data_IF_625550358142
#
_entry.id   IF_625550358142
#
_cell.length_a   1.000
_cell.length_b   1.000
_cell.length_c   1.000
_cell.angle_alpha   90.00
_cell.angle_beta   90.00
_cell.angle_gamma   90.00
#
_symmetry.space_group_name_H-M   'P 1'
#
loop_
_entity.id
_entity.type
_entity.pdbx_description
1 polymer ?
#
# COMPACT_ATOMS: atom_id res chain seq x y z
N UNK A 1 -8.57 -18.99 -22.25
CA UNK A 1 -8.46 -17.56 -22.17
C UNK A 1 -7.16 -17.57 -21.94
N UNK A 2 -6.52 -16.12 -21.95
CA UNK A 2 -5.19 -15.62 -22.24
C UNK A 2 -5.05 -14.44 -20.85
N UNK A 3 -4.58 -14.10 -19.93
CA UNK A 3 -4.06 -12.97 -18.82
C UNK A 3 -3.84 -11.96 -19.73
N UNK A 4 -3.50 -12.02 -20.86
CA UNK A 4 -2.33 -11.18 -21.63
C UNK A 4 -3.60 -10.24 -22.82
N UNK A 5 -5.01 -10.54 -22.96
CA UNK A 5 -6.04 -10.07 -23.65
C UNK A 5 -7.01 -10.44 -23.26
N UNK A 6 -8.18 -9.28 -23.56
CA UNK A 6 -9.75 -9.19 -22.91
C UNK A 6 -10.51 -10.14 -23.73
N UNK A 7 -11.45 -11.04 -23.65
CA UNK A 7 -12.22 -11.71 -24.17
C UNK A 7 -14.07 -11.42 -23.87
N UNK A 8 -15.01 -11.23 -24.28
CA UNK A 8 -16.34 -10.95 -24.12
C UNK A 8 -17.34 -11.78 -23.36
N UNK A 9 -16.45 -13.21 -24.20
CA UNK A 9 -17.74 -14.36 -23.41
C UNK A 9 -16.80 -15.33 -22.67
N UNK A 10 -17.12 -16.36 -21.41
CA UNK A 10 -17.09 -17.29 -20.96
C UNK A 10 -16.88 -18.65 -21.87
N UNK A 11 -15.50 -19.29 -22.10
CA UNK A 11 -15.97 -20.57 -22.95
C UNK A 11 -15.38 -21.63 -21.79
N UNK A 12 -15.34 -22.93 -22.06
CA UNK A 12 -14.75 -24.03 -21.29
C UNK A 12 -13.47 -24.18 -21.27
N UNK A 13 -13.21 -24.37 -20.27
CA UNK A 13 -11.11 -24.27 -20.19
C UNK A 13 -10.84 -22.60 -19.48
N UNK A 14 -11.89 -21.88 -19.44
CA UNK A 14 -11.48 -20.34 -18.80
C UNK A 14 -11.14 -20.81 -17.35
N UNK A 15 -10.05 -20.05 -16.66
CA UNK A 15 -10.29 -19.96 -15.46
C UNK A 15 -11.07 -18.08 -15.39
N UNK A 16 -11.96 -18.46 -14.28
CA UNK A 16 -12.79 -16.74 -14.22
C UNK A 16 -12.71 -16.69 -12.21
N UNK A 17 -12.94 -15.48 -12.32
CA UNK A 17 -13.14 -14.77 -11.25
C UNK A 17 -14.38 -14.48 -10.30
N UNK A 18 -14.81 -15.74 -9.78
CA UNK A 18 -16.47 -15.08 -9.30
C UNK A 18 -16.20 -13.80 -8.12
N UNK A 19 -17.15 -12.62 -8.16
CA UNK A 19 -17.28 -11.75 -7.43
C UNK A 19 -18.76 -12.25 -6.77
N UNK A 20 -18.23 -12.29 -5.40
CA UNK A 20 -19.48 -12.71 -4.26
C UNK A 20 -19.48 -11.42 -2.65
N UNK A 21 -18.72 -10.55 -3.27
CA UNK A 21 -18.22 -9.63 -2.11
C UNK A 21 -16.60 -9.24 -2.04
N UNK A 22 -16.65 -8.08 -1.44
CA UNK A 22 -15.14 -7.31 -1.54
C UNK A 22 -14.58 -8.17 -1.04
N UNK A 23 -14.15 -8.60 0.08
CA UNK A 23 -13.47 -9.73 0.66
C UNK A 23 -13.72 -11.32 0.22
N UNK A 24 -14.28 -11.56 -0.79
CA UNK A 24 -15.26 -12.69 -1.29
C UNK A 24 -15.44 -12.77 -2.89
N UNK A 25 -13.73 -13.46 -3.44
CA UNK A 25 -13.73 -13.61 -4.67
C UNK A 25 -13.31 -15.40 -4.51
N UNK A 26 -13.97 -16.00 -6.12
CA UNK A 26 -13.25 -17.25 -5.67
C UNK A 26 -12.47 -17.54 -7.19
N UNK A 27 -11.10 -18.35 -7.34
CA UNK A 27 -11.22 -18.87 -8.87
C UNK A 27 -11.16 -19.98 -9.09
N UNK A 28 -11.52 -20.67 -10.62
CA UNK A 28 -11.33 -21.75 -10.74
C UNK A 28 -11.51 -21.90 -12.19
N UNK A 29 -11.26 -23.24 -12.95
CA UNK A 29 -11.30 -23.56 -14.35
C UNK A 29 -12.49 -24.11 -14.78
N UNK A 30 -13.50 -22.96 -16.11
CA UNK A 30 -15.37 -23.79 -16.05
C UNK A 30 -14.96 -25.07 -16.93
N UNK A 31 -15.78 -25.87 -16.52
CA UNK A 31 -15.37 -27.43 -17.07
C UNK A 31 -17.05 -28.07 -16.53
N UNK A 32 -17.87 -28.49 -18.20
CA UNK A 32 -19.45 -29.21 -18.09
C UNK A 32 -19.34 -30.09 -17.46
N UNK A 33 -20.01 -30.27 -16.32
CA UNK A 33 -20.87 -31.11 -15.49
C UNK A 33 -20.02 -30.91 -13.98
N UNK A 34 -19.47 -30.00 -13.72
CA UNK A 34 -18.93 -29.31 -12.56
C UNK A 34 -19.84 -28.65 -12.09
N UNK A 35 -20.45 -28.71 -10.77
CA UNK A 35 -21.08 -27.82 -9.98
C UNK A 35 -20.55 -27.03 -8.72
N UNK A 36 -20.20 -26.00 -8.57
CA UNK A 36 -19.56 -25.33 -8.03
C UNK A 36 -20.01 -24.39 -6.78
N UNK A 37 -20.69 -24.47 -5.47
CA UNK A 37 -21.13 -24.54 -4.25
C UNK A 37 -20.67 -23.26 -3.63
N UNK A 38 -21.77 -22.30 -3.66
CA UNK A 38 -21.98 -21.13 -2.92
C UNK A 38 -22.91 -20.51 -1.75
N UNK A 39 -22.75 -19.63 -1.06
CA UNK A 39 -23.70 -19.37 -0.04
C UNK A 39 -25.04 -19.08 -0.83
N UNK A 40 -25.08 -17.90 -2.27
CA UNK A 40 -25.94 -18.11 -2.86
C UNK A 40 -27.03 -19.27 -3.40
N UNK A 41 -26.31 -20.75 -2.91
CA UNK A 41 -26.33 -22.00 -4.17
C UNK A 41 -25.89 -22.59 -5.09
N UNK A 42 -25.96 -23.68 -5.64
CA UNK A 42 -25.34 -24.74 -6.49
C UNK A 42 -24.76 -23.61 -7.88
N UNK A 43 -23.79 -23.70 -8.42
CA UNK A 43 -23.61 -22.69 -9.76
C UNK A 43 -22.98 -23.87 -10.61
N UNK A 44 -23.85 -24.74 -11.66
CA UNK A 44 -23.21 -25.29 -12.86
C UNK A 44 -22.43 -24.70 -13.63
N UNK A 45 -21.33 -25.26 -13.96
CA UNK A 45 -20.33 -24.45 -15.13
C UNK A 45 -20.66 -24.34 -16.55
N UNK A 46 -21.67 -25.24 -16.68
CA UNK A 46 -22.50 -25.27 -17.91
C UNK A 46 -23.49 -24.07 -17.55
N UNK A 47 -24.04 -23.56 -16.85
CA UNK A 47 -24.58 -22.10 -16.99
C UNK A 47 -23.82 -21.08 -16.81
N UNK A 48 -22.33 -21.05 -17.13
CA UNK A 48 -21.84 -20.04 -17.27
C UNK A 48 -20.61 -19.72 -18.29
N UNK A 49 -21.07 -21.13 -19.77
CA UNK A 49 -20.92 -21.08 -20.50
C UNK A 49 -21.68 -20.10 -21.50
N UNK A 50 -20.85 -19.08 -22.22
CA UNK A 50 -21.41 -18.42 -23.54
C UNK A 50 -22.30 -17.00 -22.57
N UNK A 51 -22.07 -16.90 -21.32
CA UNK A 51 -21.95 -16.05 -20.60
C UNK A 51 -21.14 -14.90 -20.98
N UNK A 52 -21.51 -13.52 -20.85
CA UNK A 52 -20.54 -11.92 -21.54
C UNK A 52 -19.41 -11.83 -19.96
N UNK A 53 -18.86 -11.63 -19.62
CA UNK A 53 -17.60 -11.27 -18.44
C UNK A 53 -18.17 -9.87 -17.89
N UNK A 54 -17.97 -9.90 -16.85
CA UNK A 54 -19.28 -8.61 -15.88
C UNK A 54 -20.48 -8.77 -15.90
N UNK A 55 -21.35 -10.05 -16.19
CA UNK A 55 -22.84 -10.35 -16.18
C UNK A 55 -23.47 -10.45 -14.21
N UNK A 56 -24.17 -10.48 -13.93
CA UNK A 56 -24.55 -10.56 -12.97
C UNK A 56 -25.51 -12.04 -13.23
N UNK A 57 -24.43 -13.29 -12.87
CA UNK A 57 -25.44 -14.40 -12.76
C UNK A 57 -26.12 -14.79 -11.53
N UNK A 58 -27.84 -15.01 -11.52
CA UNK A 58 -28.68 -14.92 -10.20
C UNK A 58 -28.55 -16.64 -9.92
N UNK A 59 -28.51 -16.74 -8.66
CA UNK A 59 -28.60 -17.92 -8.14
C UNK A 59 -30.06 -18.14 -6.77
N UNK A 60 -29.98 -19.13 -6.80
CA UNK A 60 -31.66 -19.68 -5.60
C UNK A 60 -31.61 -18.86 -4.62
N UNK A 61 -30.72 -18.21 -4.06
CA UNK A 61 -30.49 -17.37 -2.83
C UNK A 61 -30.10 -15.85 -2.93
N UNK A 62 -29.37 -15.56 -4.56
CA UNK A 62 -29.23 -14.28 -4.63
C UNK A 62 -28.10 -14.07 -6.08
N UNK A 63 -26.98 -13.30 -6.44
CA UNK A 63 -26.75 -13.68 -7.47
C UNK A 63 -24.68 -13.08 -6.77
N UNK A 64 -24.13 -13.31 -8.38
CA UNK A 64 -22.73 -13.26 -8.21
C UNK A 64 -22.47 -12.50 -9.60
N UNK A 65 -21.11 -11.87 -9.64
CA UNK A 65 -20.63 -11.91 -10.94
C UNK A 65 -19.68 -12.83 -11.36
N UNK A 66 -19.41 -12.73 -12.78
CA UNK A 66 -18.70 -13.56 -13.65
C UNK A 66 -17.43 -12.35 -13.95
N UNK A 67 -16.60 -11.92 -13.15
CA UNK A 67 -15.26 -11.22 -13.84
C UNK A 67 -14.11 -11.96 -14.72
N UNK A 68 -13.55 -11.19 -15.61
CA UNK A 68 -12.58 -11.46 -16.22
C UNK A 68 -11.02 -11.52 -15.31
N UNK A 69 -10.45 -12.57 -15.56
CA UNK A 69 -9.37 -12.77 -15.03
C UNK A 69 -8.36 -11.82 -14.90
N UNK A 70 -7.62 -10.77 -13.54
CA UNK A 70 -6.52 -9.91 -14.00
C UNK A 70 -5.59 -10.57 -13.12
N UNK A 71 -4.24 -10.11 -13.04
CA UNK A 71 -3.10 -10.37 -12.08
C UNK A 71 -3.95 -9.74 -10.53
N UNK A 72 -4.41 -8.42 -10.77
CA UNK A 72 -4.70 -8.19 -9.34
C UNK A 72 -5.36 -9.36 -8.40
N UNK A 73 -6.71 -9.30 -9.25
CA UNK A 73 -8.18 -10.35 -8.92
C UNK A 73 -7.10 -11.94 -8.62
N UNK A 74 -6.07 -12.43 -9.36
CA UNK A 74 -5.38 -13.62 -8.93
C UNK A 74 -4.69 -13.18 -7.85
N UNK A 75 -4.03 -12.29 -7.75
CA UNK A 75 -2.92 -11.82 -6.23
C UNK A 75 -3.91 -12.08 -5.17
N UNK A 76 -5.04 -11.58 -5.39
CA UNK A 76 -6.02 -12.26 -4.16
C UNK A 76 -7.11 -13.09 -4.12
N UNK A 77 -6.58 -14.14 -4.88
CA UNK A 77 -7.16 -15.27 -5.05
C UNK A 77 -6.59 -16.50 -5.44
N UNK A 78 -5.39 -16.30 -5.40
CA UNK A 78 -4.37 -17.36 -5.70
C UNK A 78 -4.00 -18.72 -4.55
N UNK A 79 -3.48 -19.89 -5.28
CA UNK A 79 -3.39 -21.11 -4.05
C UNK A 79 -1.95 -20.41 -3.62
N UNK A 80 -2.16 -19.73 -2.11
CA UNK A 80 -0.72 -19.71 -1.47
C UNK A 80 0.34 -21.00 -1.45
N UNK A 81 1.26 -20.76 -2.60
CA UNK A 81 2.31 -22.01 -2.20
C UNK A 81 3.43 -21.63 -1.10
N UNK A 82 3.70 -20.19 -0.94
CA UNK A 82 4.47 -19.49 -0.32
C UNK A 82 3.60 -17.86 0.46
N UNK A 83 4.58 -17.17 1.21
CA UNK A 83 4.42 -15.90 1.11
C UNK A 83 4.38 -15.08 -0.64
N UNK A 84 3.48 -14.07 -0.57
CA UNK A 84 3.04 -12.89 -1.96
C UNK A 84 3.25 -12.04 -1.85
N UNK A 85 4.17 -11.20 -2.77
CA UNK A 85 3.83 -9.18 -2.82
C UNK A 85 2.28 -9.54 -3.39
N UNK A 86 1.91 -8.47 -2.71
CA UNK A 86 0.34 -7.80 -3.02
C UNK A 86 0.70 -6.41 -3.94
N UNK A 87 -0.29 -6.54 -5.00
CA UNK A 87 -0.67 -4.96 -6.12
C UNK A 87 0.14 -3.64 -5.19
N UNK A 88 0.13 -3.35 -4.39
CA UNK A 88 0.91 -2.17 -3.84
C UNK A 88 2.65 -2.19 -4.29
N UNK A 89 2.84 -3.26 -3.58
CA UNK A 89 4.39 -3.38 -3.72
C UNK A 89 4.58 -4.06 -5.65
N UNK A 90 3.74 -4.75 -6.00
CA UNK A 90 4.15 -4.94 -7.21
C UNK A 90 3.75 -3.86 -8.09
N UNK A 91 2.87 -3.12 -7.75
CA UNK A 91 2.82 -1.76 -8.59
C UNK A 91 4.01 -0.37 -8.74
N UNK A 92 5.17 -0.57 -7.14
CA UNK A 92 6.04 0.04 -7.00
C UNK A 92 7.21 -0.60 -7.64
N UNK A 93 7.07 -1.90 -7.57
CA UNK A 93 8.30 -2.53 -8.20
C UNK A 93 8.19 -2.70 -10.33
N UNK A 94 7.12 -2.54 -10.77
CA UNK A 94 6.56 -2.68 -11.76
C UNK A 94 6.73 -1.11 -12.18
N UNK A 95 6.77 -0.22 -11.82
CA UNK A 95 7.58 1.03 -12.36
C UNK A 95 8.58 1.92 -12.21
N UNK A 96 9.36 1.05 -10.94
CA UNK A 96 10.48 1.50 -10.48
C UNK A 96 12.00 0.20 -11.20
N UNK A 97 11.19 -0.81 -11.90
CA UNK A 97 12.16 -1.14 -13.05
C UNK A 97 11.66 -1.18 -13.80
N UNK A 98 11.07 -0.42 -14.51
CA UNK A 98 10.85 -0.10 -15.87
C UNK A 98 10.06 -0.50 -16.87
N UNK A 99 9.10 -1.25 -16.09
CA UNK A 99 8.66 -2.74 -16.78
C UNK A 99 7.41 -2.14 -18.23
N UNK A 100 8.05 -2.88 -19.02
CA UNK A 100 7.13 -2.37 -20.25
C UNK A 100 6.51 -2.89 -21.60
N UNK A 101 5.82 -3.31 -22.41
CA UNK A 101 6.14 -4.17 -23.40
C UNK A 101 7.25 -4.18 -24.17
N UNK A 102 7.96 -5.58 -24.30
CA UNK A 102 9.20 -5.71 -24.97
C UNK A 102 10.86 -6.20 -23.74
N UNK A 103 9.98 -6.13 -22.70
CA UNK A 103 11.23 -6.11 -21.66
C UNK A 103 11.28 -7.53 -21.27
N UNK A 104 12.51 -7.51 -21.51
CA UNK A 104 13.05 -8.83 -20.51
C UNK A 104 13.49 -8.76 -19.31
N UNK A 105 12.58 -10.01 -18.39
CA UNK A 105 12.91 -9.61 -16.98
C UNK A 105 13.14 -10.85 -16.37
N UNK A 106 14.48 -10.87 -15.45
CA UNK A 106 14.58 -12.14 -14.65
C UNK A 106 13.87 -11.48 -13.19
N UNK A 107 13.50 -13.22 -12.82
CA UNK A 107 12.37 -13.26 -10.99
C UNK A 107 13.50 -14.24 -10.90
N UNK A 108 13.53 -14.34 -9.49
CA UNK A 108 13.92 -15.11 -8.35
C UNK A 108 13.43 -14.87 -7.07
N UNK A 109 12.42 -15.64 -6.04
CA UNK A 109 12.01 -16.58 -6.41
C UNK A 109 10.18 -16.68 -7.07
N UNK A 110 10.09 -17.96 -8.12
CA UNK A 110 8.53 -17.30 -8.48
C UNK A 110 7.49 -18.12 -7.19
N UNK A 111 7.94 -18.82 -6.76
CA UNK A 111 6.80 -18.96 -5.41
C UNK A 111 5.34 -19.60 -5.83
N UNK A 112 4.56 -18.47 -5.27
CA UNK A 112 3.23 -18.60 -5.89
C UNK A 112 2.45 -17.89 -6.86
N UNK A 113 3.54 -17.02 -8.05
CA UNK A 113 2.96 -16.51 -9.21
C UNK A 113 2.52 -14.89 -9.24
N UNK A 114 2.65 -14.75 -8.03
CA UNK A 114 1.92 -13.24 -7.99
C UNK A 114 2.32 -11.92 -8.65
N UNK A 115 3.66 -11.82 -8.43
CA UNK A 115 4.87 -10.73 -9.42
C UNK A 115 4.93 -11.67 -10.71
N UNK A 116 5.07 -12.92 -11.08
CA UNK A 116 5.10 -13.08 -12.51
C UNK A 116 3.47 -12.78 -13.06
N UNK A 117 2.61 -12.84 -13.19
CA UNK A 117 1.16 -12.86 -13.59
C UNK A 117 1.23 -10.96 -13.93
N UNK A 118 1.58 -10.48 -12.82
CA UNK A 118 1.84 -8.97 -13.15
C UNK A 118 3.13 -8.63 -14.17
N UNK A 119 3.85 -8.85 -14.40
CA UNK A 119 4.96 -8.98 -14.97
C UNK A 119 4.66 -9.03 -16.54
N UNK A 120 4.14 -10.52 -16.55
CA UNK A 120 3.79 -10.89 -17.71
C UNK A 120 3.10 -10.14 -18.92
N UNK A 121 1.85 -9.39 -17.88
CA UNK A 121 0.81 -8.46 -18.36
C UNK A 121 1.28 -7.46 -19.11
N UNK A 122 2.33 -7.40 -18.63
CA UNK A 122 2.99 -5.79 -18.88
C UNK A 122 4.08 -5.91 -19.56
N UNK A 123 4.81 -6.96 -19.74
CA UNK A 123 5.90 -7.33 -20.96
C UNK A 123 5.46 -7.37 -21.90
N UNK A 124 3.97 -8.71 -22.17
CA UNK A 124 3.47 -8.55 -23.48
C UNK A 124 3.23 -7.56 -23.96
N UNK A 125 3.21 -8.47 -25.82
CA UNK A 125 3.25 -9.65 -26.57
C UNK A 125 4.99 -9.79 -26.49
N UNK A 126 5.86 -9.09 -26.37
CA UNK A 126 7.47 -9.45 -26.99
C UNK A 126 7.70 -9.32 -26.21
N UNK A 127 7.99 -8.88 -24.58
CA UNK A 127 8.76 -9.63 -23.64
C UNK A 127 8.73 -10.89 -22.94
N UNK A 128 9.74 -10.75 -22.52
CA UNK A 128 9.97 -12.65 -21.82
C UNK A 128 10.63 -12.33 -20.50
N UNK A 129 9.69 -13.35 -19.76
CA UNK A 129 10.23 -13.44 -18.10
C UNK A 129 10.88 -14.68 -18.13
N UNK A 130 12.47 -14.92 -17.61
CA UNK A 130 13.08 -15.99 -17.23
C UNK A 130 12.70 -15.99 -15.52
N UNK A 131 12.02 -16.97 -14.94
CA UNK A 131 11.44 -16.64 -13.28
C UNK A 131 12.24 -18.23 -13.00
N UNK A 132 12.54 -18.10 -11.59
CA UNK A 132 13.52 -18.99 -11.33
C UNK A 132 12.66 -19.49 -9.57
N UNK A 133 13.05 -20.82 -9.45
CA UNK A 133 12.46 -21.48 -8.32
C UNK A 133 13.23 -22.73 -7.58
N UNK A 134 13.76 -22.46 -6.51
CA UNK A 134 14.85 -23.41 -6.46
C UNK A 134 13.77 -24.99 -5.39
N UNK A 135 12.55 -24.72 -5.35
CA UNK A 135 11.77 -25.87 -4.95
C UNK A 135 11.17 -26.54 -6.48
N UNK A 136 11.65 -27.72 -6.93
CA UNK A 136 11.15 -28.50 -8.40
C UNK A 136 9.26 -28.63 -8.24
N UNK A 137 8.68 -29.22 -7.37
CA UNK A 137 6.96 -29.08 -7.29
C UNK A 137 6.70 -27.47 -7.55
N UNK A 138 7.51 -26.64 -7.05
CA UNK A 138 6.70 -25.37 -6.71
C UNK A 138 6.97 -24.80 -8.46
N UNK A 139 8.05 -25.35 -9.18
CA UNK A 139 8.31 -24.63 -10.61
C UNK A 139 7.44 -25.29 -11.83
N UNK A 140 7.75 -26.79 -11.59
CA UNK A 140 6.27 -27.57 -12.04
C UNK A 140 4.92 -27.12 -12.32
N UNK A 141 4.57 -26.74 -10.88
CA UNK A 141 2.91 -26.25 -10.35
C UNK A 141 2.97 -24.46 -11.41
N UNK A 142 3.89 -24.05 -10.99
CA UNK A 142 3.80 -22.63 -11.84
C UNK A 142 4.05 -22.59 -13.29
N UNK A 143 4.56 -23.90 -14.03
CA UNK A 143 4.59 -23.84 -15.44
C UNK A 143 3.64 -24.03 -15.96
N UNK A 144 2.89 -25.28 -15.07
CA UNK A 144 1.12 -25.62 -15.60
C UNK A 144 0.42 -24.70 -15.34
N UNK A 145 0.55 -23.95 -14.41
CA UNK A 145 -0.49 -22.65 -13.71
C UNK A 145 -0.34 -21.35 -15.17
N UNK A 146 0.67 -21.27 -15.34
CA UNK A 146 1.09 -20.33 -16.91
C UNK A 146 0.52 -20.81 -18.27
N UNK A 147 1.06 -22.31 -18.07
CA UNK A 147 0.24 -23.05 -19.55
C UNK A 147 -1.22 -23.05 -19.42
N UNK A 148 -1.58 -23.17 -18.74
CA UNK A 148 -3.41 -23.43 -18.29
C UNK A 148 -4.24 -21.58 -18.07
N UNK A 149 -2.79 -20.95 -17.89
CA UNK A 149 -3.31 -19.54 -18.24
C UNK A 149 -3.34 -18.68 -19.50
N UNK A 150 -2.50 -18.99 -20.20
CA UNK A 150 -2.42 -18.81 -21.98
C UNK A 150 -1.11 -17.74 -21.79
N UNK A 151 -0.43 -17.72 -20.71
CA UNK A 151 0.99 -17.11 -20.72
C UNK A 151 2.01 -17.60 -21.31
N UNK A 152 2.20 -18.66 -21.26
CA UNK A 152 3.55 -19.62 -21.63
C UNK A 152 4.60 -19.31 -22.51
N UNK A 153 4.13 -18.53 -23.20
CA UNK A 153 4.93 -18.15 -24.62
C UNK A 153 5.85 -16.92 -24.39
N UNK A 154 5.62 -16.34 -23.13
CA UNK A 154 6.49 -16.10 -22.77
C UNK A 154 6.98 -15.37 -21.42
N UNK A 155 6.63 -16.74 -20.62
CA UNK A 155 7.84 -17.29 -19.83
C UNK A 155 8.67 -18.83 -19.74
N UNK A 156 9.88 -18.94 -19.45
CA UNK A 156 10.69 -19.92 -18.88
C UNK A 156 11.06 -20.06 -17.45
N UNK A 157 10.58 -20.99 -16.97
CA UNK A 157 10.49 -21.12 -15.04
C UNK A 157 11.62 -22.40 -15.04
N UNK A 158 12.77 -21.97 -14.42
CA UNK A 158 13.81 -22.84 -13.96
C UNK A 158 13.73 -23.41 -13.27
N UNK A 159 13.49 -25.15 -12.61
CA UNK A 159 14.02 -25.23 -11.49
C UNK A 159 15.53 -24.71 -11.12
N UNK A 160 15.76 -24.32 -9.85
CA UNK A 160 17.44 -23.99 -9.75
C UNK A 160 17.59 -22.97 -8.33
N UNK A 161 19.08 -23.13 -7.61
CA UNK A 161 19.06 -22.47 -7.05
C UNK A 161 19.93 -21.50 -7.18
N UNK A 162 19.06 -20.30 -7.55
CA UNK A 162 20.53 -19.13 -8.20
C UNK A 162 21.39 -18.58 -6.99
N UNK A 163 20.97 -18.79 -6.25
CA UNK A 163 22.23 -18.02 -4.94
C UNK A 163 23.79 -19.74 -4.95
N UNK A 164 23.60 -20.54 -5.57
CA UNK A 164 24.97 -21.40 -6.02
C UNK A 164 25.05 -21.27 -7.39
N UNK A 165 24.12 -21.53 -7.88
CA UNK A 165 24.30 -21.73 -9.41
C UNK A 165 24.47 -20.43 -10.58
N UNK A 166 23.46 -19.41 -9.86
CA UNK A 166 23.38 -18.13 -11.07
C UNK A 166 22.35 -18.36 -11.69
N UNK A 167 21.83 -17.55 -12.73
CA UNK A 167 21.28 -17.78 -13.60
C UNK A 167 21.31 -17.84 -15.13
N UNK A 168 22.51 -18.19 -15.11
CA UNK A 168 22.92 -18.50 -16.39
C UNK A 168 22.27 -18.43 -17.84
N UNK A 169 22.36 -17.00 -17.81
CA UNK A 169 21.47 -15.82 -18.68
C UNK A 169 22.94 -14.92 -18.69
N UNK A 170 23.21 -14.54 -20.24
CA UNK A 170 24.45 -13.76 -20.18
C UNK A 170 23.79 -12.57 -20.90
N UNK A 171 23.63 -10.83 -20.30
CA UNK A 171 23.55 -10.01 -21.04
C UNK A 171 21.88 -9.95 -21.67
N UNK A 172 21.21 -10.57 -21.34
CA UNK A 172 19.93 -10.72 -21.81
C UNK A 172 18.85 -9.55 -21.31
N UNK A 173 18.58 -9.26 -19.98
CA UNK A 173 18.13 -8.75 -19.11
C UNK A 173 17.74 -7.00 -19.24
N UNK A 174 16.49 -6.58 -19.22
CA UNK A 174 16.40 -5.08 -18.87
C UNK A 174 16.20 -5.04 -17.45
N UNK A 175 15.27 -5.78 -16.63
CA UNK A 175 15.27 -6.22 -15.50
C UNK A 175 15.50 -7.07 -14.30
N UNK A 176 15.96 -7.41 -13.34
CA UNK A 176 16.05 -8.23 -12.26
C UNK A 176 15.35 -8.06 -11.10
N UNK A 177 14.74 -9.30 -10.57
CA UNK A 177 13.72 -8.72 -9.55
C UNK A 177 14.22 -10.29 -8.57
N UNK A 178 14.45 -10.26 -7.35
CA UNK A 178 15.02 -11.04 -6.31
C UNK A 178 13.76 -10.58 -4.92
N UNK A 179 13.07 -11.63 -4.65
CA UNK A 179 12.43 -12.36 -3.67
C UNK A 179 13.60 -13.65 -2.98
N UNK A 180 14.22 -13.11 -2.01
CA UNK A 180 15.62 -14.64 -1.32
C UNK A 180 15.34 -14.07 -0.18
N UNK A 181 15.61 -15.35 0.72
CA UNK A 181 16.57 -15.27 1.62
C UNK A 181 17.56 -14.82 1.78
N UNK A 182 18.24 -14.50 1.01
CA UNK A 182 20.08 -14.64 0.56
C UNK A 182 20.18 -13.65 -0.55
N UNK A 183 19.90 -12.74 -0.96
CA UNK A 183 19.53 -11.76 -2.43
C UNK A 183 21.12 -11.34 -2.43
N UNK A 184 21.94 -10.82 -1.70
CA UNK A 184 23.03 -10.15 -1.79
C UNK A 184 24.05 -11.66 -2.66
N UNK A 185 23.97 -12.53 -2.14
CA UNK A 185 24.46 -14.15 -3.38
C UNK A 185 24.16 -13.94 -4.76
N UNK A 186 22.93 -13.53 -5.18
CA UNK A 186 22.72 -13.94 -6.44
C UNK A 186 23.04 -12.56 -7.10
N UNK A 187 23.32 -11.34 -6.92
CA UNK A 187 23.51 -10.01 -7.50
C UNK A 187 24.80 -10.32 -8.15
N UNK A 188 25.91 -11.17 -8.62
CA UNK A 188 27.11 -11.85 -8.95
C UNK A 188 26.53 -12.03 -10.29
N UNK A 189 25.49 -12.76 -10.29
CA UNK A 189 24.78 -13.21 -11.65
C UNK A 189 23.62 -12.18 -12.24
N UNK A 190 23.01 -11.27 -11.33
CA UNK A 190 22.50 -10.40 -11.95
C UNK A 190 23.06 -9.33 -12.59
N UNK A 191 23.90 -9.25 -12.56
CA UNK A 191 24.64 -8.72 -12.76
C UNK A 191 25.15 -9.07 -14.60
N UNK A 192 25.48 -10.33 -14.48
CA UNK A 192 25.67 -11.19 -15.99
C UNK A 192 24.21 -11.07 -16.59
N UNK A 193 23.30 -11.09 -15.86
CA UNK A 193 21.92 -11.23 -16.92
C UNK A 193 21.69 -10.25 -17.53
N UNK A 194 21.78 -9.03 -16.80
CA UNK A 194 21.56 -7.71 -17.03
C UNK A 194 22.73 -7.68 -18.09
N UNK A 195 22.04 -6.35 -19.71
CA UNK A 195 22.44 -5.84 -20.64
C UNK A 195 23.62 -5.67 -20.46
N UNK A 196 24.60 -5.42 -21.45
CA UNK A 196 25.65 -4.25 -21.15
C UNK A 196 25.85 -3.19 -21.59
N UNK A 197 23.85 -2.81 -22.00
CA UNK A 197 23.63 -1.01 -22.04
C UNK A 197 23.03 -0.53 -20.64
N UNK A 198 23.16 -1.52 -19.47
CA UNK A 198 22.45 -0.92 -18.09
C UNK A 198 21.37 -1.66 -17.90
N UNK A 199 21.18 -1.75 -16.88
CA UNK A 199 19.42 -1.96 -16.57
C UNK A 199 19.13 -1.88 -14.91
N UNK A 200 17.77 -2.36 -14.54
CA UNK A 200 17.48 -1.99 -13.10
C UNK A 200 17.38 -3.18 -12.23
N UNK A 201 17.67 -3.54 -10.77
CA UNK A 201 17.40 -4.14 -9.79
C UNK A 201 16.76 -3.85 -9.08
N UNK A 202 16.07 -5.06 -8.51
CA UNK A 202 15.04 -4.71 -7.58
C UNK A 202 15.47 -5.94 -6.65
N UNK A 203 15.13 -5.84 -5.03
CA UNK A 203 15.56 -6.83 -3.98
C UNK A 203 13.74 -6.55 -3.33
N UNK A 204 13.30 -7.51 -3.17
CA UNK A 204 12.36 -7.59 -1.46
C UNK A 204 13.36 -7.76 -0.54
N UNK A 205 12.98 -7.92 0.89
CA UNK A 205 13.53 -8.45 1.94
C UNK A 205 12.68 -8.28 3.18
N UNK A 206 11.89 -8.94 4.17
CA UNK A 206 11.68 -8.32 5.29
C UNK A 206 12.35 -7.73 6.50
N UNK A 207 14.00 -8.07 6.37
CA UNK A 207 14.45 -7.75 7.92
C UNK A 207 15.77 -7.13 7.19
N UNK A 208 15.73 -5.57 8.25
CA UNK A 208 16.64 -4.59 7.54
C UNK A 208 18.36 -5.09 7.56
N UNK A 209 18.38 -6.10 8.46
CA UNK A 209 19.56 -6.76 8.02
C UNK A 209 20.18 -7.29 6.96
N UNK A 210 19.08 -7.58 6.05
CA UNK A 210 19.00 -8.09 4.88
C UNK A 210 19.43 -7.15 3.75
N UNK A 211 18.27 -6.06 3.84
CA UNK A 211 18.44 -5.08 3.10
C UNK A 211 20.18 -4.39 3.14
N UNK A 212 20.81 -4.17 4.65
CA UNK A 212 22.08 -3.60 4.80
C UNK A 212 23.13 -4.34 3.49
N UNK A 213 22.90 -5.78 3.65
CA UNK A 213 24.10 -6.63 2.74
C UNK A 213 23.75 -6.29 1.62
N UNK A 214 22.51 -6.30 0.83
CA UNK A 214 21.84 -6.02 0.16
C UNK A 214 22.94 -4.93 -0.43
N UNK A 215 22.68 -3.47 -0.34
CA UNK A 215 23.18 -2.26 -0.46
C UNK A 215 24.65 -2.46 -0.67
N UNK A 216 25.74 -3.25 0.77
CA UNK A 216 26.73 -3.55 0.36
C UNK A 216 27.44 -4.01 -1.14
N UNK A 217 26.36 -5.22 -1.07
CA UNK A 217 27.25 -6.00 -2.33
C UNK A 217 26.65 -5.39 -3.59
N UNK A 218 25.53 -4.77 -3.45
CA UNK A 218 25.04 -4.14 -5.22
C UNK A 218 26.10 -3.01 -5.08
N UNK A 219 27.14 -2.22 -3.98
CA UNK A 219 27.93 -1.33 -4.66
C UNK A 219 28.94 -1.60 -4.79
N UNK A 220 29.38 -2.93 -3.75
CA UNK A 220 30.46 -3.87 -4.49
C UNK A 220 30.71 -4.43 -6.03
N UNK A 221 29.43 -4.70 -6.86
CA UNK A 221 29.10 -4.77 -8.01
C UNK A 221 28.82 -3.86 -8.52
N UNK A 222 28.93 -2.06 -8.18
CA UNK A 222 29.06 -1.29 -9.08
C UNK A 222 27.42 -1.26 -9.56
N UNK A 223 27.04 -1.07 -9.12
CA UNK A 223 25.38 -0.70 -9.19
C UNK A 223 25.91 0.91 -8.31
N UNK A 224 24.58 1.59 -8.89
CA UNK A 224 24.09 3.45 -8.44
C UNK A 224 22.82 3.59 -8.09
N UNK A 225 22.52 4.22 -7.82
CA UNK A 225 21.09 5.04 -7.37
C UNK A 225 20.54 3.87 -6.47
N UNK A 226 21.10 3.55 -5.43
CA UNK A 226 20.63 2.44 -4.39
C UNK A 226 19.36 3.40 -3.62
N UNK A 227 18.21 2.50 -3.23
CA UNK A 227 17.16 3.57 -2.93
C UNK A 227 16.10 2.46 -2.43
N UNK A 228 16.20 2.49 -0.92
CA UNK A 228 15.63 1.31 -0.20
C UNK A 228 14.23 1.99 -0.44
N UNK A 229 12.57 1.51 -0.03
CA UNK A 229 11.58 1.87 0.23
C UNK A 229 10.63 0.82 1.01
N UNK A 230 9.49 1.58 1.81
CA UNK A 230 8.38 0.28 2.18
C UNK A 230 7.20 1.10 1.36
N UNK A 231 6.07 0.24 1.59
CA UNK A 231 4.75 0.36 0.72
C UNK A 231 3.60 0.11 1.66
N UNK A 232 3.37 1.27 2.54
CA UNK A 232 2.44 1.03 3.73
C UNK A 232 1.00 1.42 2.79
N UNK A 233 0.25 0.11 2.71
CA UNK A 233 -1.43 0.61 2.48
C UNK A 233 -2.08 0.62 3.40
N UNK A 234 -3.33 1.61 3.05
CA UNK A 234 -4.17 1.72 3.73
C UNK A 234 -5.31 2.02 3.24
N UNK A 235 -6.65 1.11 3.40
CA UNK A 235 -7.34 1.22 2.93
C UNK A 235 -8.85 2.04 3.90
N UNK A 236 -9.67 3.02 2.96
CA UNK A 236 -10.89 3.53 3.95
C UNK A 236 -12.20 3.25 3.71
N UNK A 237 -13.19 2.92 4.70
CA UNK A 237 -14.68 2.82 4.45
C UNK A 237 -14.82 4.35 4.36
N UNK A 238 -16.20 4.43 3.82
CA UNK A 238 -16.85 6.03 3.66
C UNK A 238 -17.86 5.46 4.29
N UNK A 239 -17.73 5.66 5.94
CA UNK A 239 -19.45 5.67 6.71
C UNK A 239 -19.77 6.67 6.99
N UNK A 240 -21.22 6.88 7.19
CA UNK A 240 -22.13 7.71 8.23
C UNK A 240 -21.81 7.45 9.29
N UNK A 241 -21.02 8.39 10.40
CA UNK A 241 -20.90 8.91 11.71
C UNK A 241 -22.08 9.20 11.89
N UNK A 242 -22.46 8.73 13.11
CA UNK A 242 -23.60 10.16 14.40
C UNK A 242 -22.66 9.61 15.65
N UNK A 243 -22.78 11.10 15.83
CA UNK A 243 -22.45 11.71 17.13
C UNK A 243 -23.36 12.06 18.20
N UNK A 244 -23.37 11.42 19.23
CA UNK A 244 -24.31 11.76 20.26
C UNK A 244 -23.89 13.34 20.59
N UNK A 245 -25.26 14.28 20.67
CA UNK A 245 -24.64 15.57 21.19
C UNK A 245 -24.86 15.24 22.82
N UNK A 246 -23.89 16.07 23.18
CA UNK A 246 -23.66 16.55 24.06
C UNK A 246 -25.00 16.72 25.32
N UNK A 247 -25.91 16.40 26.27
CA UNK A 247 -26.87 16.80 26.78
C UNK A 247 -26.14 17.95 28.01
N UNK A 248 -25.99 19.07 27.97
CA UNK A 248 -25.88 19.93 28.92
C UNK A 248 -26.40 20.33 30.00
N UNK A 249 -27.95 19.75 30.09
CA UNK A 249 -29.01 20.79 30.58
C UNK A 249 -29.50 21.42 30.03
N UNK A 250 -30.62 21.71 30.85
CA UNK A 250 -31.30 22.97 30.39
C UNK A 250 -30.81 24.64 30.14
N UNK A 251 -30.86 25.15 28.79
CA UNK A 251 -30.25 26.14 28.59
C UNK A 251 -30.49 27.11 29.58
N UNK A 252 -30.98 27.18 30.61
CA UNK A 252 -31.93 28.53 31.42
C UNK A 252 -31.12 28.94 32.92
N UNK A 253 -29.90 29.44 32.51
CA UNK A 253 -28.97 29.90 33.51
C UNK A 253 -28.21 30.73 33.11
N UNK A 254 -28.69 31.73 31.91
CA UNK A 254 -27.98 33.01 31.87
C UNK A 254 -29.06 34.18 31.69
N UNK A 255 -30.28 34.09 32.98
CA UNK A 255 -31.55 35.09 32.51
C UNK A 255 -30.98 36.31 32.99
N UNK A 256 -31.65 37.08 32.07
CA UNK A 256 -30.95 38.83 32.17
C UNK A 256 -31.16 39.11 33.06
N UNK A 257 -29.59 40.01 33.99
CA UNK A 257 -29.47 40.71 34.39
C UNK A 257 -30.09 40.77 35.77
N UNK A 258 -30.17 40.54 37.22
CA UNK A 258 -30.47 40.87 38.42
C UNK A 258 -29.08 41.15 39.44
N UNK A 259 -28.31 42.02 39.25
CA UNK A 259 -27.52 42.60 39.49
C UNK A 259 -28.18 43.71 40.89
N UNK A 260 -28.19 42.98 42.15
CA UNK A 260 -29.01 43.86 43.78
C UNK A 260 -27.84 45.18 43.75
N UNK A 261 -28.11 45.90 44.39
CA UNK A 261 -27.45 47.32 44.46
C UNK A 261 -27.16 47.05 45.74
N UNK A 262 -26.07 46.43 46.45
CA UNK A 262 -25.13 47.16 47.70
C UNK A 262 -25.42 47.20 48.45
N UNK A 263 -24.89 46.51 50.00
CA UNK A 263 -24.75 47.10 50.98
C UNK A 263 -23.54 46.35 52.01
N UNK A 264 -22.92 47.07 52.52
CA UNK A 264 -21.80 46.92 53.17
C UNK A 264 -20.35 47.15 53.03
N UNK A 265 -19.19 47.72 53.71
CA UNK A 265 -17.92 48.23 53.58
C UNK A 265 -17.53 46.50 54.35
N UNK A 266 -16.08 46.66 53.40
CA UNK A 266 -15.13 45.15 54.03
C UNK A 266 -14.08 44.47 53.52
N UNK A 267 -12.87 45.55 53.44
CA UNK A 267 -11.24 45.37 53.48
C UNK A 267 -10.90 44.75 52.58
N UNK A 268 -10.08 45.63 51.53
CA UNK A 268 -9.15 44.61 50.45
C UNK A 268 -8.04 43.96 50.92
N UNK A 269 -7.86 42.99 50.62
CA UNK A 269 -6.23 42.51 51.05
C UNK A 269 -6.09 41.20 49.52
N UNK A 270 -5.18 41.37 48.82
CA UNK A 270 -4.50 40.64 47.91
C UNK A 270 -4.05 39.03 48.87
N UNK A 271 -4.43 38.30 47.50
CA UNK A 271 -4.01 36.77 47.18
C UNK A 271 -3.68 36.67 45.83
N UNK A 272 -3.22 36.47 44.93
CA UNK A 272 -1.68 35.91 44.98
C UNK A 272 -2.15 34.54 44.41
N UNK A 273 -0.48 34.36 42.96
CA UNK A 273 -1.41 33.76 41.73
C UNK A 273 -0.06 32.51 42.08
N UNK A 274 -0.87 30.89 41.88
CA UNK A 274 -0.16 29.69 42.22
C UNK A 274 -0.73 29.43 40.66
N UNK A 275 -0.13 28.24 39.97
CA UNK A 275 -0.43 27.17 39.22
C UNK A 275 -1.13 25.82 39.52
N UNK A 276 -1.80 25.42 39.08
CA UNK A 276 -2.33 23.88 39.11
C UNK A 276 -2.51 23.39 37.74
N UNK A 277 -1.26 22.18 38.03
CA UNK A 277 -1.14 21.45 36.47
C UNK A 277 -2.16 20.52 35.47
N UNK A 278 -2.33 20.36 34.34
CA UNK A 278 -3.33 19.22 34.02
C UNK A 278 -2.83 17.79 34.37
N UNK A 279 -3.54 16.93 34.43
CA UNK A 279 -3.21 15.43 34.93
C UNK A 279 -4.41 14.63 34.21
N UNK A 280 -4.29 13.93 34.78
CA UNK A 280 -5.18 12.11 33.81
C UNK A 280 -5.32 11.87 32.76
N UNK A 281 -4.15 11.09 31.92
CA UNK A 281 -4.11 10.01 30.76
C UNK A 281 -3.46 8.90 31.55
N UNK A 282 -4.13 8.25 32.31
CA UNK A 282 -3.47 7.18 32.75
C UNK A 282 -4.14 5.74 31.84
N UNK A 283 -2.78 4.69 31.47
CA UNK A 283 -3.25 3.85 30.49
C UNK A 283 -2.85 2.63 31.65
N UNK A 284 -3.25 1.82 32.09
CA UNK A 284 -2.69 0.47 33.09
C UNK A 284 -2.01 -0.03 32.60
N UNK A 285 -0.92 -0.47 32.48
CA UNK A 285 -0.42 -1.84 32.09
C UNK A 285 -0.31 -2.73 33.17
N UNK A 286 -0.52 -4.15 32.59
CA UNK A 286 -0.56 -5.35 33.72
C UNK A 286 0.81 -5.91 33.32
N UNK A 287 1.54 -5.88 34.76
CA UNK A 287 3.25 -6.55 34.87
C UNK A 287 3.46 -7.95 34.76
N UNK A 288 4.26 -8.41 34.15
CA UNK A 288 5.15 -9.89 34.52
C UNK A 288 7.00 -9.40 34.81
N UNK A 289 6.88 -10.38 35.40
CA UNK A 289 8.40 -10.50 36.02
C UNK A 289 10.01 -10.17 35.08
N UNK A 290 10.89 -10.05 35.92
CA UNK A 290 12.28 -10.26 35.92
C UNK A 290 13.46 -9.93 34.85
N UNK A 291 14.13 -8.77 35.65
CA UNK A 291 15.69 -9.16 36.12
C UNK A 291 16.81 -9.59 35.00
N UNK A 292 17.75 -8.82 35.29
CA UNK A 292 19.33 -8.32 34.71
C UNK A 292 19.13 -7.31 33.30
N UNK A 293 20.15 -7.02 32.43
CA UNK A 293 21.88 -6.83 33.34
C UNK A 293 22.06 -5.38 33.25
N UNK A 294 23.39 -5.10 34.00
CA UNK A 294 23.45 -4.17 34.50
C UNK A 294 25.13 -3.59 33.44
N UNK A 295 24.97 -2.42 32.78
CA UNK A 295 26.32 -1.33 32.84
C UNK A 295 26.23 -0.07 31.90
N UNK A 296 26.39 0.99 32.62
CA UNK A 296 26.26 2.24 31.55
C UNK A 296 27.23 2.38 30.49
N UNK A 297 27.02 3.65 29.74
CA UNK A 297 27.93 4.16 28.66
C UNK A 297 28.38 5.87 28.99
N UNK A 298 29.65 6.12 29.10
CA UNK A 298 30.12 7.45 29.21
C UNK A 298 29.42 7.87 27.82
N UNK A 299 29.21 9.47 27.53
CA UNK A 299 29.77 10.15 26.46
C UNK A 299 30.44 11.30 27.30
N UNK A 300 32.01 11.62 26.13
CA UNK A 300 32.63 12.58 27.31
C UNK A 300 33.23 13.66 25.81
N UNK A 301 32.90 15.04 25.58
CA UNK A 301 33.68 16.00 25.64
C UNK A 301 34.37 16.19 23.97
N UNK A 302 33.68 16.97 23.12
CA UNK A 302 34.08 17.87 22.06
C UNK A 302 33.79 19.13 22.59
N UNK A 303 35.07 20.15 22.98
CA UNK A 303 35.34 21.72 22.84
C UNK A 303 34.44 22.62 22.30
N UNK A 304 35.06 23.98 22.27
CA UNK A 304 34.17 24.91 22.25
C UNK A 304 34.97 26.21 21.85
N UNK A 305 35.00 27.44 21.65
CA UNK A 305 35.61 28.72 21.34
C UNK A 305 36.26 29.25 20.08
N UNK A 306 36.51 29.96 19.44
CA UNK A 306 36.62 31.69 19.26
C UNK A 306 36.30 32.09 18.44
N UNK A 307 35.70 33.49 17.78
CA UNK A 307 34.38 33.81 17.81
C UNK A 307 33.92 35.17 17.02
N UNK A 308 33.38 36.49 17.23
CA UNK A 308 33.33 37.75 16.84
C UNK A 308 32.52 38.11 15.25
N UNK A 309 31.91 38.96 15.14
CA UNK A 309 31.29 39.39 14.07
C UNK A 309 29.93 40.48 13.95
N UNK A 310 29.71 41.76 14.56
CA UNK A 310 28.57 42.73 14.65
C UNK A 310 28.60 44.16 13.77
N UNK A 311 27.50 43.91 13.24
CA UNK A 311 26.88 45.34 12.70
C UNK A 311 25.23 45.39 12.86
N UNK A 312 24.49 46.67 13.05
CA UNK A 312 23.02 46.68 12.42
C UNK A 312 23.27 47.44 11.69
N UNK A 313 21.87 47.57 10.75
CA UNK A 313 21.41 48.62 10.53
C UNK A 313 19.90 48.36 9.86
N UNK A 314 18.83 49.21 10.72
CA UNK A 314 17.49 49.13 9.92
C UNK A 314 17.43 50.64 9.34
N UNK A 315 16.98 50.34 8.01
CA UNK A 315 16.32 51.45 7.43
C UNK A 315 15.27 51.53 6.92
N UNK A 316 14.25 52.31 7.27
CA UNK A 316 12.49 52.71 7.05
C UNK A 316 12.66 53.94 6.11
N UNK A 317 11.37 53.94 5.00
CA UNK A 317 11.36 54.91 4.11
C UNK A 317 9.36 54.56 3.53
N UNK A 318 8.84 55.52 3.78
CA UNK A 318 7.57 56.06 3.07
C UNK A 318 7.31 55.00 1.99
N UNK A 319 5.87 54.88 1.98
CA UNK A 319 4.96 55.13 1.62
C UNK A 319 3.00 55.83 2.23
N UNK A 320 2.63 56.42 1.20
CA UNK A 320 1.95 57.45 2.19
C UNK A 320 0.39 57.00 1.86
N UNK A 321 -0.42 57.30 2.90
CA UNK A 321 -2.06 57.12 3.40
C UNK A 321 -2.55 57.44 1.77
N UNK A 322 -3.62 56.91 1.57
CA UNK A 322 -4.79 57.65 0.62
C UNK A 322 -6.15 57.01 1.42
N UNK A 323 -7.19 57.73 0.62
CA UNK A 323 -8.54 58.09 1.56
C UNK A 323 -9.10 56.97 1.31
N UNK A 324 -9.79 56.79 2.82
CA UNK A 324 -11.53 55.27 2.31
C UNK A 324 -12.75 55.76 0.91
N UNK A 325 -12.39 55.26 0.20
CA UNK A 325 -13.74 55.02 -0.61
C UNK A 325 -14.96 53.79 0.14
N UNK A 326 -16.09 54.39 0.23
CA UNK A 326 -17.65 53.86 0.80
C UNK A 326 -17.70 52.88 -0.81
N UNK A 327 -17.47 51.90 -0.74
CA UNK A 327 -18.34 50.51 -1.37
C UNK A 327 -19.16 50.30 -0.78
N UNK A 328 -20.11 49.73 -1.84
CA UNK A 328 -21.54 49.06 -0.84
C UNK A 328 -21.33 47.82 -1.14
N UNK A 329 -21.40 47.04 0.06
CA UNK A 329 -21.31 45.28 0.27
C UNK A 329 -22.06 45.00 -0.60
N UNK A 330 -22.46 44.44 -1.85
CA UNK A 330 -23.52 44.09 -2.29
C UNK A 330 -23.55 42.25 -1.96
N UNK A 331 -24.10 41.99 -0.95
CA UNK A 331 -23.84 40.78 -0.01
C UNK A 331 -24.28 39.61 -1.04
N UNK A 332 -23.62 38.90 -1.45
CA UNK A 332 -23.64 37.89 -2.83
C UNK A 332 -23.80 37.04 -2.09
N UNK A 333 -25.47 37.10 -2.01
CA UNK A 333 -26.23 35.17 -1.40
C UNK A 333 -26.14 34.01 -2.68
N UNK A 334 -24.65 33.84 -2.03
CA UNK A 334 -24.51 32.37 -2.83
C UNK A 334 -25.56 31.24 -2.40
N UNK A 335 -26.51 30.75 -3.63
CA UNK A 335 -27.32 29.82 -3.09
C UNK A 335 -26.84 28.40 -2.50
N UNK A 336 -27.17 28.33 -0.98
CA UNK A 336 -26.99 26.70 -0.39
C UNK A 336 -27.04 25.83 -1.81
N UNK A 337 -26.40 25.20 -2.36
CA UNK A 337 -26.31 24.14 -3.28
C UNK A 337 -26.17 22.80 -2.63
N UNK A 338 -26.31 21.71 -2.41
CA UNK A 338 -26.51 20.89 -1.82
C UNK A 338 -25.28 19.66 -1.56
N UNK A 339 -24.24 20.94 -1.19
CA UNK A 339 -23.10 19.71 -0.35
C UNK A 339 -23.23 19.80 0.53
N UNK A 340 -23.37 18.50 1.27
CA UNK A 340 -23.78 18.10 2.75
C UNK A 340 -22.62 17.56 3.09
N UNK A 341 -21.38 18.03 3.19
CA UNK A 341 -20.37 18.08 3.98
C UNK A 341 -20.50 18.58 5.44
N UNK A 342 -20.93 19.19 5.18
CA UNK A 342 -21.85 19.70 6.88
C UNK A 342 -22.59 18.58 7.17
N UNK A 343 -22.42 18.12 8.56
CA UNK A 343 -23.41 17.07 9.21
C UNK A 343 -24.46 17.88 9.14
N UNK A 344 -25.83 16.30 9.52
CA UNK A 344 -27.14 16.66 9.30
C UNK A 344 -27.11 16.47 11.43
N UNK A 345 -27.80 17.42 11.74
CA UNK A 345 -28.40 16.81 13.44
C UNK A 345 -30.15 16.58 13.00
N UNK A 346 -30.13 15.74 13.82
CA UNK A 346 -31.36 15.31 14.21
C UNK A 346 -32.12 15.80 15.41
N UNK A 347 -31.49 16.56 15.96
CA UNK A 347 -31.29 17.18 17.61
C UNK A 347 -31.10 15.95 18.53
N UNK A 348 -30.61 14.92 18.07
CA UNK A 348 -30.03 14.14 19.39
C UNK A 348 -28.25 13.43 18.99
N UNK A 349 -28.35 13.71 17.58
CA UNK A 349 -27.22 13.11 17.25
C UNK A 349 -26.89 14.26 15.99
N UNK A 350 -25.34 14.54 15.99
CA UNK A 350 -25.00 15.49 14.43
C UNK A 350 -24.22 13.67 13.88
N UNK A 351 -24.84 13.46 12.66
CA UNK A 351 -24.62 13.22 11.63
C UNK A 351 -23.55 13.65 10.22
N UNK A 352 -22.66 12.77 9.80
CA UNK A 352 -21.73 13.44 8.58
C UNK A 352 -21.39 12.16 8.42
N UNK A 353 -20.31 12.26 7.03
CA UNK A 353 -20.04 11.33 6.24
C UNK A 353 -18.56 11.64 6.75
N UNK A 354 -17.54 10.20 6.90
CA UNK A 354 -16.08 9.91 7.29
C UNK A 354 -15.68 8.94 6.63
N UNK A 355 -14.43 9.10 6.39
CA UNK A 355 -13.71 7.85 5.45
C UNK A 355 -12.87 7.37 6.92
N UNK A 356 -13.28 6.01 7.34
CA UNK A 356 -12.83 5.44 7.92
C UNK A 356 -11.35 4.42 7.97
N UNK A 357 -10.18 4.23 8.46
CA UNK A 357 -8.97 3.68 8.12
C UNK A 357 -9.46 1.88 8.19
N UNK A 358 -9.56 1.23 7.53
CA UNK A 358 -9.92 -0.04 8.29
C UNK A 358 -8.76 -0.87 9.05
N UNK A 359 -9.46 -1.69 9.69
CA UNK A 359 -8.66 -1.97 11.29
C UNK A 359 -7.94 -3.22 10.61
N UNK A 360 -7.73 -3.93 9.35
CA UNK A 360 -7.00 -4.56 9.00
C UNK A 360 -6.18 -4.08 7.72
N UNK A 361 -4.98 -4.44 7.67
CA UNK A 361 -3.93 -3.81 7.06
C UNK A 361 -3.08 -5.76 5.84
N UNK A 362 -4.10 -6.08 4.95
CA UNK A 362 -3.78 -6.97 4.14
C UNK A 362 -2.21 -6.68 3.20
N UNK A 363 -1.37 -7.27 3.89
CA UNK A 363 0.11 -7.34 3.05
C UNK A 363 1.10 -6.31 3.48
N UNK A 364 2.14 -7.20 4.06
CA UNK A 364 3.77 -6.43 4.16
C UNK A 364 3.92 -5.91 5.34
N UNK A 365 4.65 -6.12 6.37
CA UNK A 365 5.84 -6.09 6.74
C UNK A 365 7.54 -5.62 5.71
N UNK A 366 7.97 -4.87 5.68
CA UNK A 366 9.32 -5.60 4.45
C UNK A 366 10.09 -4.36 2.59
N UNK A 367 10.59 -4.16 2.87
CA UNK A 367 11.30 -3.39 1.89
C UNK A 367 11.75 -3.56 0.39
N UNK A 368 11.76 -2.83 0.03
CA UNK A 368 11.92 -2.92 -2.07
C UNK A 368 13.45 -1.66 -1.91
N UNK A 369 14.49 -2.73 -2.23
CA UNK A 369 15.40 -2.24 -2.62
C UNK A 369 15.61 -1.68 -4.10
N UNK A 370 16.35 -1.03 -4.66
CA UNK A 370 16.44 -0.90 -6.06
C UNK A 370 17.59 0.05 -6.09
N UNK A 371 18.17 -0.47 -7.59
CA UNK A 371 19.48 0.09 -7.87
C UNK A 371 19.41 -0.06 -9.12
N UNK A 372 20.57 0.89 -9.89
CA UNK A 372 20.76 0.86 -11.26
C UNK A 372 21.80 0.41 -11.81
N UNK A 373 22.29 -0.63 -13.20
CA UNK A 373 23.60 -1.02 -13.28
C UNK A 373 23.22 0.00 -14.86
N UNK A 374 24.69 0.72 -15.04
CA UNK A 374 24.98 2.23 -16.28
C UNK A 374 25.70 1.05 -17.03
N UNK A 375 25.62 1.19 -18.57
CA UNK A 375 26.98 1.36 -19.34
C UNK A 375 28.17 0.68 -18.72
N UNK A 376 29.02 -0.41 -19.19
CA UNK A 376 30.30 -0.48 -18.95
C UNK A 376 31.18 -0.11 -20.57
#
# INVERSE_FOLDING_TARGET
MSFSAYKEVVEEGDTIMLYLGFDNMHTFIVKRGIVFQTRYGALKHSDLIGVQYGSRVHLAKGYLYVLYPTPEFWTCNLPHRTQILYTTDISMITLQLELRPGSVVVESGTGSGSLSHAILRTIAPSGHLHTFEFHEQRAELAAEEFKTHGVAENVTVTHRDVCEAGFQLDHVADAVFLDLPKPWLAIASAKQALKLSGGRICSFSPCIEQVQRTCETLTQHSFHELKTMECLLRNYDVRTIALPLADLGPSDVIEKGKIQPGLGDGCAKPAQQDAITADLCKVESLDDENKNDQRPYNISHVDKDEDIGRSENCDTSNRPAKKMRTGQEKSVFVRRHDFDLIGRSDGKNFSFKSANPTLQMPGHTGFLTFASLYPS
#
